data_IF_762298953296
#
_entry.id   IF_762298953296
#
_cell.length_a   1.000
_cell.length_b   1.000
_cell.length_c   1.000
_cell.angle_alpha   90.00
_cell.angle_beta   90.00
_cell.angle_gamma   90.00
#
_symmetry.space_group_name_H-M   'P 1'
#
loop_
_entity.id
_entity.type
_entity.pdbx_description
1 polymer ?
#
# COMPACT_ATOMS: atom_id res chain seq x y z
N UNK A 1 -16.60 -54.68 9.65
CA UNK A 1 -16.62 -53.48 10.14
C UNK A 1 -15.81 -52.67 10.59
N UNK A 2 -16.46 -51.56 10.16
CA UNK A 2 -15.40 -50.74 10.03
C UNK A 2 -15.50 -49.56 10.39
N UNK A 3 -14.95 -49.37 12.27
CA UNK A 3 -15.03 -48.08 12.95
C UNK A 3 -14.76 -46.92 12.37
N UNK A 4 -15.56 -45.98 11.87
CA UNK A 4 -15.59 -44.72 11.71
C UNK A 4 -15.45 -43.58 12.66
N UNK A 5 -14.36 -43.49 12.95
CA UNK A 5 -13.80 -42.99 13.90
C UNK A 5 -13.92 -41.21 13.71
N UNK A 6 -15.07 -40.88 14.38
CA UNK A 6 -15.52 -39.33 14.12
C UNK A 6 -14.26 -38.54 15.06
N UNK A 7 -13.72 -38.04 14.57
CA UNK A 7 -12.85 -37.12 14.56
C UNK A 7 -13.58 -35.79 15.18
N UNK A 8 -13.38 -35.88 16.69
CA UNK A 8 -13.96 -34.51 17.56
C UNK A 8 -13.20 -33.53 16.76
N UNK A 9 -13.76 -32.73 15.78
CA UNK A 9 -13.08 -31.66 15.39
C UNK A 9 -13.45 -30.23 16.39
N UNK A 10 -11.92 -30.46 17.25
CA UNK A 10 -12.29 -28.99 18.07
C UNK A 10 -12.60 -27.59 17.64
N UNK A 11 -14.04 -27.07 17.73
CA UNK A 11 -14.01 -26.08 17.10
C UNK A 11 -12.96 -24.51 17.06
N UNK A 12 -12.15 -24.88 18.57
CA UNK A 12 -10.92 -24.16 18.77
C UNK A 12 -9.85 -24.24 17.16
N UNK A 13 -9.68 -25.65 16.76
CA UNK A 13 -8.68 -25.88 15.93
C UNK A 13 -9.36 -25.10 14.53
N UNK A 14 -10.38 -25.58 14.00
CA UNK A 14 -10.97 -24.68 13.27
C UNK A 14 -11.09 -23.31 12.96
N UNK A 15 -10.65 -22.21 14.10
CA UNK A 15 -10.93 -21.10 14.37
C UNK A 15 -9.36 -20.79 14.13
N UNK A 16 -8.71 -21.53 14.75
CA UNK A 16 -7.00 -21.32 14.57
C UNK A 16 -6.75 -21.63 13.09
N UNK A 17 -6.96 -22.37 12.51
CA UNK A 17 -6.81 -22.41 10.98
C UNK A 17 -7.57 -21.05 10.39
N UNK A 18 -8.63 -21.11 10.48
CA UNK A 18 -9.05 -20.23 9.47
C UNK A 18 -8.66 -18.81 9.72
N UNK A 19 -8.46 -18.37 11.04
CA UNK A 19 -6.96 -17.40 11.38
C UNK A 19 -5.82 -17.31 10.58
N UNK A 20 -4.73 -18.82 10.59
CA UNK A 20 -4.06 -18.94 10.27
C UNK A 20 -3.57 -18.97 8.53
N UNK A 21 -5.34 -19.35 8.07
CA UNK A 21 -5.03 -18.83 6.47
C UNK A 21 -5.19 -17.66 5.91
N UNK A 22 -5.63 -16.10 6.80
CA UNK A 22 -5.33 -14.97 6.55
C UNK A 22 -3.72 -14.59 6.59
N UNK A 23 -2.75 -15.12 6.82
CA UNK A 23 -1.55 -14.66 6.66
C UNK A 23 -0.88 -14.94 5.47
N UNK A 24 -0.61 -14.11 4.77
CA UNK A 24 -0.38 -13.73 3.26
C UNK A 24 0.95 -15.08 3.17
N UNK A 25 1.07 -15.93 2.54
CA UNK A 25 2.27 -16.96 2.02
C UNK A 25 3.36 -16.40 2.32
N UNK A 26 4.44 -17.00 2.32
CA UNK A 26 5.68 -16.42 2.65
C UNK A 26 6.20 -15.49 1.12
N UNK A 27 5.80 -16.37 -0.01
CA UNK A 27 6.09 -15.50 -1.65
C UNK A 27 5.40 -13.98 -1.30
N UNK A 28 4.11 -14.29 -0.80
CA UNK A 28 3.11 -12.77 -0.44
C UNK A 28 3.71 -11.73 0.20
N UNK A 29 4.10 -11.77 1.50
CA UNK A 29 5.00 -11.41 2.08
C UNK A 29 6.03 -10.75 1.71
N UNK A 30 6.94 -11.63 0.57
CA UNK A 30 8.30 -11.18 0.07
C UNK A 30 8.05 -10.17 -0.85
N UNK A 31 6.86 -9.97 -1.81
CA UNK A 31 6.24 -9.34 -2.70
C UNK A 31 6.22 -7.99 -2.05
N UNK A 32 5.18 -7.96 -0.94
CA UNK A 32 4.29 -7.00 -0.12
C UNK A 32 5.97 -6.17 0.39
N UNK A 33 6.64 -6.86 0.77
CA UNK A 33 8.09 -6.08 1.21
C UNK A 33 9.15 -5.27 -0.05
N UNK A 34 9.36 -6.52 -1.03
CA UNK A 34 10.13 -5.97 -2.02
C UNK A 34 9.26 -4.71 -2.61
N UNK A 35 8.14 -4.53 -3.00
CA UNK A 35 7.30 -3.99 -3.93
C UNK A 35 7.07 -2.32 -2.90
N UNK A 36 6.73 -2.76 -1.55
CA UNK A 36 6.36 -1.93 -0.76
C UNK A 36 7.69 -1.07 -0.56
N UNK A 37 8.69 -1.23 -0.68
CA UNK A 37 10.73 -0.81 -0.19
C UNK A 37 10.95 -0.34 -1.39
N UNK A 38 10.46 -0.74 -2.42
CA UNK A 38 10.85 -0.50 -3.76
C UNK A 38 9.82 1.39 -4.29
N UNK A 39 8.44 0.62 -3.65
CA UNK A 39 7.58 2.17 -3.89
C UNK A 39 7.87 3.47 -2.85
N UNK A 40 8.91 3.13 -1.74
CA UNK A 40 9.42 4.22 -0.85
C UNK A 40 10.35 4.37 -0.75
N UNK A 41 11.68 3.63 -1.48
CA UNK A 41 12.97 3.81 -2.17
C UNK A 41 12.69 5.03 -3.26
N UNK A 42 11.44 4.40 -4.15
CA UNK A 42 11.05 5.69 -5.79
C UNK A 42 10.86 7.10 -4.98
N UNK A 43 9.71 7.00 -4.24
CA UNK A 43 9.59 8.35 -3.50
C UNK A 43 10.26 8.90 -3.34
N UNK A 44 11.14 8.29 -2.40
CA UNK A 44 12.00 9.38 -1.51
C UNK A 44 13.57 9.81 -2.52
N UNK A 45 13.85 8.88 -3.57
CA UNK A 45 14.78 9.47 -4.60
C UNK A 45 13.99 10.37 -5.53
N UNK A 46 12.65 10.21 -5.94
CA UNK A 46 12.07 10.98 -6.66
C UNK A 46 11.90 12.84 -5.61
N UNK A 47 11.42 12.84 -4.80
CA UNK A 47 11.48 13.84 -3.46
C UNK A 47 12.56 14.43 -3.54
N UNK A 48 14.04 13.94 -3.25
CA UNK A 48 15.27 14.58 -2.71
C UNK A 48 15.75 15.06 -3.96
N UNK A 49 15.92 13.58 -4.74
CA UNK A 49 16.63 13.94 -6.60
C UNK A 49 16.32 15.32 -7.47
N UNK A 50 14.86 15.12 -7.43
CA UNK A 50 14.12 15.96 -8.52
C UNK A 50 13.17 17.19 -7.96
N UNK A 51 12.53 17.26 -7.00
CA UNK A 51 11.70 17.79 -5.97
C UNK A 51 12.47 19.03 -5.36
N UNK A 52 13.34 18.82 -4.29
CA UNK A 52 13.83 19.40 -3.31
C UNK A 52 15.65 20.09 -4.03
N UNK A 53 15.86 19.53 -4.64
CA UNK A 53 17.18 19.98 -5.39
C UNK A 53 16.68 21.11 -6.07
N UNK A 54 17.66 22.60 -5.47
CA UNK A 54 17.43 23.96 -5.74
C UNK A 54 18.20 23.99 -6.79
N UNK A 55 19.16 23.59 -7.32
CA UNK A 55 20.16 23.71 -8.43
C UNK A 55 19.24 23.04 -9.93
N UNK A 56 18.82 22.00 -9.71
CA UNK A 56 17.80 21.55 -10.61
C UNK A 56 16.27 22.74 -10.95
N UNK A 57 15.95 23.13 -9.75
CA UNK A 57 14.86 23.99 -9.54
C UNK A 57 14.81 25.48 -10.63
N UNK A 58 16.91 26.09 -10.35
CA UNK A 58 17.50 27.26 -10.67
C UNK A 58 17.53 27.05 -12.48
N UNK A 59 18.00 25.56 -12.94
CA UNK A 59 18.40 25.32 -14.31
C UNK A 59 16.83 25.35 -15.29
N UNK A 60 15.95 24.73 -14.44
CA UNK A 60 14.29 24.67 -14.96
C UNK A 60 13.91 26.05 -14.90
N UNK A 61 14.33 26.84 -15.05
CA UNK A 61 13.94 28.53 -15.06
C UNK A 61 13.81 28.69 -16.73
N UNK A 62 14.87 28.44 -17.03
CA UNK A 62 15.37 28.71 -18.86
C UNK A 62 15.67 27.50 -19.92
N UNK A 63 15.30 26.00 -19.36
CA UNK A 63 15.92 25.33 -20.03
C UNK A 63 14.59 24.55 -20.29
N UNK A 64 13.70 23.55 -21.41
CA UNK A 64 12.25 23.06 -21.18
C UNK A 64 13.18 21.96 -21.01
N UNK A 65 13.53 21.17 -20.49
CA UNK A 65 13.69 19.39 -20.71
C UNK A 65 12.76 18.17 -19.83
N UNK A 66 13.03 17.24 -20.31
CA UNK A 66 12.42 16.10 -19.56
C UNK A 66 11.93 15.93 -17.83
N UNK A 67 13.39 16.27 -17.81
CA UNK A 67 13.61 16.96 -15.77
C UNK A 67 12.43 17.72 -15.13
N UNK A 68 12.50 18.84 -16.32
CA UNK A 68 12.24 20.17 -15.61
C UNK A 68 10.02 19.99 -16.01
N UNK A 69 9.84 19.14 -16.57
CA UNK A 69 8.37 18.43 -17.53
C UNK A 69 7.94 17.63 -16.20
N UNK A 70 8.91 16.65 -15.60
CA UNK A 70 8.62 15.65 -14.67
C UNK A 70 8.81 16.33 -13.26
N UNK A 71 9.19 17.42 -13.05
CA UNK A 71 9.28 18.10 -11.73
C UNK A 71 8.25 18.82 -11.49
N UNK A 72 7.58 19.52 -12.82
CA UNK A 72 6.13 20.36 -12.67
C UNK A 72 5.39 19.72 -12.24
N UNK A 73 4.98 18.18 -13.55
CA UNK A 73 4.03 17.27 -13.00
C UNK A 73 4.32 17.42 -11.98
N UNK A 74 4.98 16.33 -10.97
CA UNK A 74 4.80 16.09 -9.93
C UNK A 74 4.68 17.49 -8.99
N UNK A 75 5.16 18.53 -8.84
CA UNK A 75 4.83 19.61 -8.03
C UNK A 75 3.70 19.94 -8.53
N UNK A 76 2.56 19.94 -9.17
CA UNK A 76 1.29 19.71 -9.57
C UNK A 76 0.66 18.77 -9.00
N UNK A 77 0.81 17.32 -9.34
CA UNK A 77 0.06 16.59 -8.36
C UNK A 77 0.36 17.16 -7.45
N UNK A 78 1.11 17.08 -6.78
CA UNK A 78 1.24 17.45 -5.28
C UNK A 78 0.06 18.56 -4.65
N UNK A 79 0.27 19.97 -5.37
CA UNK A 79 -0.79 20.77 -5.02
C UNK A 79 -2.21 20.13 -5.18
N UNK A 80 -2.40 19.33 -5.92
CA UNK A 80 -4.18 19.05 -6.38
C UNK A 80 -3.92 17.38 -5.04
N UNK A 81 -3.22 17.51 -3.88
CA UNK A 81 -3.28 16.32 -3.34
C UNK A 81 -3.28 14.77 -4.23
N UNK A 82 -3.36 14.51 -5.25
CA UNK A 82 -3.24 13.25 -5.88
C UNK A 82 -2.90 11.72 -5.21
N UNK A 83 -1.96 12.17 -4.79
CA UNK A 83 -1.02 11.13 -3.82
C UNK A 83 -1.83 10.51 -2.52
N UNK A 84 -2.46 11.67 -1.79
CA UNK A 84 -3.22 11.35 -0.79
C UNK A 84 -4.56 10.54 -1.11
N UNK A 85 -4.91 11.49 -1.97
CA UNK A 85 -6.57 11.36 -2.69
C UNK A 85 -6.05 9.24 -3.38
N UNK A 86 -5.64 9.14 -3.73
CA UNK A 86 -5.36 7.78 -4.37
C UNK A 86 -5.05 7.13 -2.91
N UNK A 87 -4.16 7.60 -2.02
CA UNK A 87 -3.87 6.14 -0.94
C UNK A 87 -5.22 5.95 -0.53
N UNK A 88 -5.99 6.84 -0.11
CA UNK A 88 -7.33 6.93 0.57
C UNK A 88 -8.35 6.24 -0.17
N UNK A 89 -8.71 6.01 -1.38
CA UNK A 89 -9.40 5.48 -2.15
C UNK A 89 -9.20 4.32 -2.29
N UNK A 90 -7.56 4.08 -2.28
CA UNK A 90 -6.98 2.62 -2.70
C UNK A 90 -7.82 1.86 -1.28
N UNK A 91 -6.89 2.21 -0.33
CA UNK A 91 -7.46 1.58 1.04
C UNK A 91 -8.98 1.33 1.49
N UNK A 92 -9.53 2.07 0.87
CA UNK A 92 -11.05 2.30 1.24
C UNK A 92 -11.28 0.70 0.34
N UNK A 93 -10.88 1.05 -0.90
CA UNK A 93 -11.29 -0.50 -1.52
C UNK A 93 -10.93 -1.23 -0.82
N UNK A 94 -9.69 -1.18 -0.84
CA UNK A 94 -9.29 -2.58 0.30
C UNK A 94 -10.01 -2.92 1.53
N UNK A 95 -10.43 -2.02 2.40
CA UNK A 95 -11.40 -2.04 3.09
C UNK A 95 -12.41 -2.85 2.94
N UNK A 96 -13.29 -2.53 1.97
CA UNK A 96 -14.27 -3.04 1.51
C UNK A 96 -13.76 -4.19 0.68
N UNK A 97 -13.17 -4.81 -0.17
CA UNK A 97 -13.20 -5.91 -0.26
C UNK A 97 -10.92 -6.07 -0.54
N UNK A 98 -11.58 -6.88 0.18
CA UNK A 98 -9.46 -7.21 1.00
C UNK A 98 -9.25 -8.16 0.17
N UNK A 99 -8.22 -7.88 -0.69
CA UNK A 99 -7.61 -8.31 -2.04
C UNK A 99 -6.04 -8.62 -2.31
N UNK A 100 -5.06 -9.45 -2.01
CA UNK A 100 -3.52 -9.51 -1.61
C UNK A 100 -3.27 -8.51 -2.54
N UNK A 101 -3.52 -8.47 -3.80
CA UNK A 101 -3.00 -7.22 -4.90
C UNK A 101 -3.69 -6.13 -4.34
N UNK A 102 -5.05 -5.59 -4.20
CA UNK A 102 -5.46 -4.75 -3.63
C UNK A 102 -4.50 -4.04 -2.62
N UNK A 103 -3.93 -4.97 -1.51
CA UNK A 103 -3.51 -4.65 -0.19
C UNK A 103 -2.00 -4.06 -0.84
N UNK A 104 -1.49 -4.98 -1.62
CA UNK A 104 0.34 -4.10 -2.52
C UNK A 104 -0.15 -2.74 -3.05
N UNK A 105 -1.24 -2.60 -3.42
CA UNK A 105 -1.24 -1.09 -4.51
C UNK A 105 -1.63 -0.23 -3.62
N UNK A 106 -2.25 -0.20 -2.48
CA UNK A 106 -2.75 0.70 -1.29
C UNK A 106 -1.60 0.56 -0.42
N UNK A 107 -0.71 -0.40 -0.45
CA UNK A 107 0.32 0.28 0.82
C UNK A 107 1.31 1.39 -0.71
N UNK A 108 1.27 1.01 -1.66
CA UNK A 108 2.53 1.24 -2.39
C UNK A 108 2.00 3.14 -2.60
N UNK A 109 0.87 2.85 -2.30
CA UNK A 109 0.05 4.73 -2.81
C UNK A 109 0.10 5.32 -1.37
N UNK A 110 -0.08 4.38 0.17
CA UNK A 110 0.17 4.76 1.04
C UNK A 110 2.01 5.49 1.12
N UNK A 111 2.67 4.96 0.99
CA UNK A 111 4.02 4.93 1.14
C UNK A 111 4.34 6.12 0.09
N UNK A 112 4.23 6.19 -1.44
CA UNK A 112 4.44 7.56 -2.00
C UNK A 112 3.39 8.57 -1.33
N UNK A 113 2.18 8.67 -0.76
CA UNK A 113 1.69 9.86 -0.40
C UNK A 113 2.22 10.40 1.03
N UNK A 114 2.66 9.58 2.06
CA UNK A 114 3.49 10.11 2.98
C UNK A 114 5.03 10.47 2.82
N UNK A 115 5.71 9.93 1.37
CA UNK A 115 7.13 10.64 1.49
C UNK A 115 6.76 11.96 0.52
N UNK A 116 5.60 12.19 -0.06
CA UNK A 116 4.86 13.34 -1.29
C UNK A 116 4.16 14.21 -0.39
N UNK A 117 4.32 14.69 0.90
CA UNK A 117 3.96 16.01 1.77
C UNK A 117 2.19 15.30 1.72
N UNK A 118 1.18 14.65 1.23
CA UNK A 118 0.47 14.10 1.68
C UNK A 118 -0.22 13.51 2.78
N UNK A 119 0.64 14.52 4.01
CA UNK A 119 0.58 13.42 5.37
C UNK A 119 -0.69 13.14 6.01
N UNK A 120 -1.63 13.98 5.94
CA UNK A 120 -2.61 13.77 6.87
C UNK A 120 -3.96 12.53 6.19
N UNK A 121 -3.58 13.07 4.74
CA UNK A 121 -4.31 11.63 3.68
C UNK A 121 -3.59 10.22 4.01
N UNK A 122 -2.71 10.14 3.59
CA UNK A 122 -1.69 9.19 3.54
C UNK A 122 -2.03 8.71 4.84
N UNK A 123 -1.74 9.14 6.21
CA UNK A 123 -2.13 8.89 7.68
C UNK A 123 -3.14 7.97 7.89
N UNK A 124 -4.06 8.77 7.56
CA UNK A 124 -5.47 7.97 7.20
C UNK A 124 -5.48 6.65 6.26
N UNK A 125 -5.09 6.41 5.21
CA UNK A 125 -4.87 5.41 4.62
C UNK A 125 -4.12 4.75 5.40
N UNK A 126 -3.23 4.56 6.22
CA UNK A 126 -2.57 3.86 6.90
C UNK A 126 -2.92 3.02 7.76
N UNK A 127 -3.76 4.08 8.55
CA UNK A 127 -4.76 3.36 9.55
C UNK A 127 -5.42 2.71 8.88
N UNK A 128 -6.28 2.61 8.10
CA UNK A 128 -7.46 2.08 7.44
C UNK A 128 -6.55 0.57 6.80
N UNK A 129 -5.26 0.54 6.49
CA UNK A 129 -4.64 -0.59 5.96
C UNK A 129 -4.35 -1.28 7.23
N UNK A 130 -4.23 -0.91 8.60
CA UNK A 130 -3.46 -1.11 9.42
C UNK A 130 -5.33 -2.34 10.13
N UNK A 131 -6.39 -1.49 10.46
CA UNK A 131 -7.47 -2.12 10.56
C UNK A 131 -7.87 -3.08 10.33
N UNK A 132 -7.61 -2.82 8.52
CA UNK A 132 -8.20 -3.91 7.37
C UNK A 132 -7.08 -5.38 7.76
N UNK A 133 -5.77 -5.24 8.21
CA UNK A 133 -4.95 -5.94 8.34
C UNK A 133 -5.04 -6.81 9.58
N UNK A 134 -5.84 -6.04 10.52
CA UNK A 134 -6.10 -6.43 12.07
C UNK A 134 -7.83 -7.39 12.02
N UNK A 135 -8.26 -6.83 11.09
CA UNK A 135 -9.43 -7.31 10.70
C UNK A 135 -9.90 -8.75 10.27
N UNK A 136 -10.24 -9.52 11.25
CA UNK A 136 -10.41 -11.58 10.90
C UNK A 136 -11.32 -11.40 9.59
N UNK A 137 -10.59 -12.12 8.66
CA UNK A 137 -11.39 -12.75 7.04
C UNK A 137 -12.29 -13.48 7.27
N UNK A 138 -13.44 -13.12 7.18
CA UNK A 138 -14.51 -14.00 6.82
C UNK A 138 -14.47 -14.27 5.64
N UNK A 139 -13.70 -15.47 5.37
CA UNK A 139 -12.91 -15.97 4.53
C UNK A 139 -14.50 -16.37 3.26
N UNK A 140 -14.31 -15.78 1.93
CA UNK A 140 -14.71 -16.23 1.15
C UNK A 140 -15.51 -17.00 0.99
N UNK A 141 -16.68 -17.58 1.60
CA UNK A 141 -17.85 -18.24 1.11
C UNK A 141 -18.02 -18.67 -0.33
N UNK A 142 -17.09 -19.29 -1.14
CA UNK A 142 -17.44 -19.69 -2.35
C UNK A 142 -18.74 -20.71 -2.38
#
# INVERSE_FOLDING_TARGET
MRCKGTLNEDPREDRALAYRNFLPGSRATQLILVLGGFALGWAIYMRYALVEQSAIGLACRGMETTTCETRALVITLYGYSVFGISAIVTALIQFIRPTVPMFIVSLMATAIGVVMYNNNLSALAAGLLLISFARPWRGARA
#
